data_IF_844348410795
#
_entry.id   IF_844348410795
#
_cell.length_a   1.000
_cell.length_b   1.000
_cell.length_c   1.000
_cell.angle_alpha   90.00
_cell.angle_beta   90.00
_cell.angle_gamma   90.00
#
_symmetry.space_group_name_H-M   'P 1'
#
loop_
_entity.id
_entity.type
_entity.pdbx_description
1 polymer ?
#
# COMPACT_ATOMS: atom_id res chain seq x y z
N UNK A 1 1.22 -14.43 -24.98
CA UNK A 1 1.01 -12.78 -24.71
C UNK A 1 2.21 -12.77 -23.32
N UNK A 2 3.11 -11.63 -23.39
CA UNK A 2 3.82 -11.08 -21.97
C UNK A 2 2.80 -10.95 -21.02
N UNK A 3 3.19 -11.84 -19.74
CA UNK A 3 2.58 -11.58 -18.11
C UNK A 3 2.47 -10.00 -18.11
N UNK A 4 3.53 -9.22 -18.11
CA UNK A 4 3.68 -8.09 -18.21
C UNK A 4 3.33 -7.11 -18.83
N UNK A 5 2.24 -5.78 -18.44
CA UNK A 5 1.86 -4.99 -19.02
C UNK A 5 2.89 -4.04 -20.21
N UNK A 6 3.86 -3.66 -19.17
CA UNK A 6 4.72 -2.74 -19.50
C UNK A 6 6.36 -3.42 -19.91
N UNK A 7 6.85 -2.88 -21.03
CA UNK A 7 8.57 -3.74 -21.28
C UNK A 7 8.90 -3.48 -20.15
N UNK A 8 10.00 -4.67 -19.86
CA UNK A 8 10.58 -4.63 -18.52
C UNK A 8 12.05 -3.48 -18.62
N UNK A 9 12.63 -3.51 -20.16
CA UNK A 9 13.16 -2.39 -20.28
C UNK A 9 12.99 -0.57 -19.85
N UNK A 10 11.86 -0.56 -19.58
CA UNK A 10 11.37 1.01 -19.18
C UNK A 10 11.90 1.02 -17.60
N UNK A 11 11.82 0.02 -16.88
CA UNK A 11 12.09 0.04 -15.41
C UNK A 11 13.35 -0.44 -15.13
N UNK A 12 14.03 -0.62 -15.69
CA UNK A 12 15.80 -0.58 -15.60
C UNK A 12 15.95 0.31 -16.37
N UNK A 13 15.91 0.79 -17.33
CA UNK A 13 16.39 2.39 -17.62
C UNK A 13 16.14 3.30 -17.05
N UNK A 14 14.82 3.12 -15.94
CA UNK A 14 14.53 4.14 -15.40
C UNK A 14 15.33 4.21 -13.80
N UNK A 15 15.91 2.67 -13.52
CA UNK A 15 16.21 2.51 -12.39
C UNK A 15 18.07 3.19 -12.97
N UNK A 16 18.44 2.58 -14.10
CA UNK A 16 20.07 3.24 -14.85
C UNK A 16 19.97 4.49 -14.72
N UNK A 17 19.07 4.94 -15.06
CA UNK A 17 19.68 6.63 -15.43
C UNK A 17 19.34 7.23 -13.67
N UNK A 18 18.55 7.14 -13.09
CA UNK A 18 18.25 7.16 -11.30
C UNK A 18 19.34 7.46 -10.64
N UNK A 19 20.48 6.20 -10.86
CA UNK A 19 21.48 5.63 -10.55
C UNK A 19 23.02 5.93 -10.80
N UNK A 20 22.50 7.03 -12.00
CA UNK A 20 23.36 7.59 -12.85
C UNK A 20 23.42 9.08 -12.42
N UNK A 21 22.42 9.58 -12.37
CA UNK A 21 21.66 11.23 -11.58
C UNK A 21 23.04 11.35 -10.39
N UNK A 22 22.54 9.57 -9.42
CA UNK A 22 23.14 9.57 -7.97
C UNK A 22 24.57 9.74 -7.96
N UNK A 23 24.95 9.14 -8.94
CA UNK A 23 26.80 9.03 -8.75
C UNK A 23 27.25 10.64 -9.47
N UNK A 24 26.65 10.75 -10.39
CA UNK A 24 27.44 12.09 -11.00
C UNK A 24 27.29 13.45 -9.79
N UNK A 25 26.32 13.18 -9.43
CA UNK A 25 25.94 14.26 -8.25
C UNK A 25 26.87 13.82 -6.68
N UNK A 26 27.28 13.05 -6.84
CA UNK A 26 28.64 12.45 -6.20
C UNK A 26 29.66 12.80 -6.40
N UNK A 27 30.30 13.15 -7.91
CA UNK A 27 31.39 13.60 -8.32
C UNK A 27 31.71 11.68 -8.72
N UNK A 28 31.38 11.07 -8.60
CA UNK A 28 31.15 9.45 -8.94
C UNK A 28 31.86 9.29 -10.91
N UNK A 29 31.00 10.36 -11.48
CA UNK A 29 30.89 10.18 -13.03
C UNK A 29 31.01 11.67 -13.40
N UNK A 30 31.91 11.49 -14.52
CA UNK A 30 31.67 13.17 -15.35
C UNK A 30 30.66 13.25 -16.40
N UNK A 31 30.32 14.31 -16.69
CA UNK A 31 28.80 14.71 -17.49
C UNK A 31 28.66 14.13 -18.77
N UNK A 32 30.55 13.95 -19.23
CA UNK A 32 30.21 12.89 -20.46
C UNK A 32 29.60 11.60 -20.07
N UNK A 33 30.38 11.04 -19.35
CA UNK A 33 30.01 9.66 -18.98
C UNK A 33 28.57 9.15 -18.41
N UNK A 34 27.75 10.38 -18.51
CA UNK A 34 26.16 10.59 -17.92
C UNK A 34 25.56 10.65 -19.44
N UNK A 35 25.63 10.75 -20.27
CA UNK A 35 25.41 11.62 -21.38
C UNK A 35 25.69 10.08 -22.14
N UNK A 36 27.13 9.42 -22.27
CA UNK A 36 26.64 7.71 -22.60
C UNK A 36 25.78 6.63 -22.00
N UNK A 37 25.19 6.98 -20.55
CA UNK A 37 24.95 6.18 -19.78
C UNK A 37 23.18 6.45 -20.67
N UNK A 38 22.92 7.62 -20.62
CA UNK A 38 21.38 8.12 -20.98
C UNK A 38 21.02 7.41 -22.53
N UNK A 39 22.12 7.53 -23.24
CA UNK A 39 22.38 6.91 -24.78
C UNK A 39 21.80 5.57 -24.60
N UNK A 40 22.27 4.84 -23.85
CA UNK A 40 22.41 3.72 -23.40
C UNK A 40 21.15 3.26 -23.24
N UNK A 41 20.26 4.40 -22.48
CA UNK A 41 19.23 3.96 -21.51
C UNK A 41 17.69 4.79 -21.93
N UNK A 42 17.48 4.72 -23.45
CA UNK A 42 16.57 5.64 -23.97
C UNK A 42 14.97 5.54 -23.38
N UNK A 43 14.81 7.05 -23.25
CA UNK A 43 13.34 6.66 -22.46
C UNK A 43 12.61 6.60 -23.72
N UNK A 44 11.31 5.44 -23.82
CA UNK A 44 11.12 5.35 -25.06
C UNK A 44 9.30 5.27 -24.65
N UNK A 45 9.11 5.84 -23.46
CA UNK A 45 7.49 5.81 -23.18
C UNK A 45 7.36 7.72 -22.69
N UNK A 46 6.11 7.84 -22.86
CA UNK A 46 5.35 9.31 -22.21
C UNK A 46 5.30 9.03 -20.85
N UNK A 47 5.74 10.03 -20.30
CA UNK A 47 5.69 10.25 -18.42
C UNK A 47 5.98 11.63 -18.36
N UNK A 48 4.47 12.41 -17.85
CA UNK A 48 4.49 14.12 -17.75
C UNK A 48 5.37 14.03 -15.92
N UNK A 49 5.21 15.21 -16.07
CA UNK A 49 5.92 16.04 -14.76
C UNK A 49 4.43 15.86 -13.78
N UNK A 50 4.50 15.58 -12.67
CA UNK A 50 3.52 15.42 -11.34
C UNK A 50 2.52 16.12 -11.30
N UNK A 51 2.35 17.40 -11.78
CA UNK A 51 1.03 18.29 -12.13
C UNK A 51 0.66 17.51 -12.99
N UNK A 52 1.06 17.36 -14.54
CA UNK A 52 0.67 17.16 -15.25
C UNK A 52 -0.09 15.76 -15.55
N UNK A 53 0.06 15.22 -14.57
CA UNK A 53 -0.02 13.38 -14.46
C UNK A 53 -1.34 13.74 -13.69
N UNK A 54 -1.53 14.61 -12.50
CA UNK A 54 -2.88 14.38 -12.11
C UNK A 54 -3.79 15.14 -12.68
N UNK A 55 -3.46 16.11 -13.98
CA UNK A 55 -4.36 16.85 -15.08
C UNK A 55 -4.88 15.94 -15.88
N UNK A 56 -4.11 14.91 -16.37
CA UNK A 56 -4.49 13.99 -17.28
C UNK A 56 -5.05 13.16 -16.12
N UNK A 57 -5.11 12.04 -15.19
CA UNK A 57 -5.61 11.13 -14.05
C UNK A 57 -6.86 11.61 -13.96
N UNK A 58 -7.27 13.11 -13.68
CA UNK A 58 -8.84 13.73 -13.08
C UNK A 58 -9.18 13.65 -14.32
N UNK A 59 -9.08 14.08 -15.79
CA UNK A 59 -9.14 14.16 -17.08
C UNK A 59 -9.71 12.89 -17.16
N UNK A 60 -8.95 11.83 -17.19
CA UNK A 60 -9.17 10.73 -17.58
C UNK A 60 -10.48 10.05 -16.89
N UNK A 61 -10.52 10.04 -15.21
CA UNK A 61 -11.89 9.82 -14.41
C UNK A 61 -12.71 10.56 -15.30
N UNK A 62 -13.15 11.62 -14.85
CA UNK A 62 -14.35 12.46 -16.28
C UNK A 62 -14.62 11.98 -17.28
N UNK A 63 -13.89 11.70 -18.13
CA UNK A 63 -13.95 11.65 -19.34
C UNK A 63 -14.93 9.41 -19.31
N UNK A 64 -14.12 9.01 -18.40
CA UNK A 64 -15.16 7.88 -18.05
C UNK A 64 -16.12 7.33 -17.37
N UNK A 65 -16.47 8.60 -16.67
CA UNK A 65 -17.56 8.91 -15.32
C UNK A 65 -18.58 9.69 -16.45
N UNK A 66 -18.31 10.95 -17.49
CA UNK A 66 -19.37 11.08 -18.34
C UNK A 66 -19.82 9.87 -19.34
N UNK A 67 -18.63 8.96 -20.09
CA UNK A 67 -19.47 8.07 -20.86
C UNK A 67 -19.89 7.43 -19.80
N UNK A 68 -19.74 6.94 -19.03
CA UNK A 68 -20.90 6.08 -18.02
C UNK A 68 -22.11 6.63 -17.76
N UNK A 69 -22.27 7.87 -17.54
CA UNK A 69 -23.41 8.62 -16.77
C UNK A 69 -24.05 8.76 -18.25
N UNK A 70 -23.73 8.97 -19.61
CA UNK A 70 -24.36 9.50 -20.67
C UNK A 70 -25.43 7.73 -21.12
N UNK A 71 -23.93 6.61 -21.15
CA UNK A 71 -24.69 5.06 -21.29
C UNK A 71 -25.53 5.09 -20.68
N UNK A 72 -25.70 5.25 -19.14
CA UNK A 72 -26.94 5.32 -18.14
C UNK A 72 -28.13 6.10 -18.33
N UNK A 73 -27.79 7.06 -18.74
CA UNK A 73 -29.02 8.25 -19.37
C UNK A 73 -29.77 7.67 -20.81
N UNK A 74 -28.73 6.72 -21.57
CA UNK A 74 -29.48 6.59 -22.91
C UNK A 74 -30.28 5.38 -22.39
N UNK A 75 -30.51 4.70 -21.62
CA UNK A 75 -31.28 3.84 -21.17
C UNK A 75 -32.46 4.19 -20.81
N UNK A 76 -33.99 4.42 -21.40
CA UNK A 76 -34.84 4.49 -21.30
C UNK A 76 -35.81 3.67 -20.09
N UNK A 77 -35.16 2.84 -19.69
CA UNK A 77 -36.07 1.86 -19.18
C UNK A 77 -35.02 1.81 -17.85
N UNK A 78 -34.97 1.74 -17.25
CA UNK A 78 -34.23 1.90 -15.65
C UNK A 78 -33.50 0.86 -15.76
N UNK A 79 -32.47 0.63 -14.96
CA UNK A 79 -31.45 -0.80 -15.11
C UNK A 79 -32.29 -1.59 -14.74
N UNK A 80 -32.62 -2.66 -14.78
CA UNK A 80 -32.58 -4.38 -14.32
C UNK A 80 -31.13 -4.54 -13.90
N UNK A 81 -31.69 -5.57 -12.86
CA UNK A 81 -30.07 -5.89 -11.73
C UNK A 81 -29.05 -6.51 -12.61
N UNK A 82 -30.01 -7.03 -13.59
CA UNK A 82 -28.86 -7.79 -14.75
C UNK A 82 -28.17 -6.78 -15.46
N UNK A 83 -28.77 -5.99 -16.47
CA UNK A 83 -28.59 -4.59 -17.43
C UNK A 83 -27.11 -3.97 -16.57
N UNK A 84 -27.32 -4.01 -15.44
CA UNK A 84 -26.52 -3.22 -14.30
C UNK A 84 -25.32 -4.04 -14.22
N UNK A 85 -25.69 -5.42 -14.08
CA UNK A 85 -23.95 -6.05 -14.08
C UNK A 85 -23.44 -6.17 -15.83
N UNK A 86 -24.26 -6.10 -16.60
CA UNK A 86 -23.76 -6.58 -18.27
C UNK A 86 -23.20 -5.02 -18.13
N UNK A 87 -23.89 -4.28 -17.60
CA UNK A 87 -22.85 -2.85 -18.02
C UNK A 87 -21.64 -2.40 -17.40
N UNK A 88 -21.49 -3.02 -16.08
CA UNK A 88 -20.41 -2.83 -15.61
C UNK A 88 -19.41 -3.80 -16.00
N UNK A 89 -19.40 -5.12 -16.62
CA UNK A 89 -18.68 -5.62 -17.41
C UNK A 89 -18.09 -5.03 -18.56
N UNK A 90 -19.26 -4.79 -18.95
CA UNK A 90 -18.54 -3.74 -20.67
C UNK A 90 -18.21 -2.56 -20.49
N UNK A 91 -18.00 -1.96 -18.96
CA UNK A 91 -17.12 -0.69 -18.46
C UNK A 91 -15.88 -1.33 -18.24
N UNK A 92 -16.00 -2.46 -17.59
CA UNK A 92 -14.67 -2.81 -17.39
C UNK A 92 -13.68 -3.59 -18.18
N UNK A 93 -14.27 -4.08 -19.41
CA UNK A 93 -13.65 -4.99 -20.36
C UNK A 93 -13.70 -3.38 -21.15
N UNK A 94 -14.09 -2.52 -21.35
CA UNK A 94 -13.44 -1.19 -22.43
C UNK A 94 -12.51 -0.41 -21.62
N UNK A 95 -12.53 -0.32 -20.65
CA UNK A 95 -11.66 0.18 -19.59
C UNK A 95 -10.42 -0.21 -19.83
N UNK A 96 -10.34 -1.73 -19.93
CA UNK A 96 -9.25 -2.45 -19.65
C UNK A 96 -8.47 -2.43 -21.20
N UNK A 97 -9.40 -2.52 -22.23
CA UNK A 97 -8.41 -2.37 -24.28
C UNK A 97 -8.53 -1.33 -24.24
N UNK A 98 -8.91 -0.22 -23.82
CA UNK A 98 -7.96 1.30 -24.10
C UNK A 98 -7.05 1.46 -23.05
N UNK A 99 -6.66 1.07 -21.72
CA UNK A 99 -5.54 0.64 -20.99
C UNK A 99 -4.12 0.00 -21.67
N UNK A 100 -4.55 -1.11 -22.38
CA UNK A 100 -4.06 -1.93 -23.44
C UNK A 100 -3.32 -0.69 -24.41
N UNK A 101 -4.79 -0.30 -25.14
CA UNK A 101 -4.15 0.46 -26.54
C UNK A 101 -3.30 1.47 -26.14
N UNK A 102 -3.44 2.33 -24.93
CA UNK A 102 -2.91 3.64 -24.29
C UNK A 102 -1.04 2.42 -23.91
N UNK A 103 -1.08 1.61 -23.49
CA UNK A 103 0.08 1.44 -23.07
C UNK A 103 1.13 1.35 -24.23
N UNK A 104 0.26 0.12 -24.93
CA UNK A 104 1.58 -0.37 -26.47
C UNK A 104 1.12 0.73 -27.36
N UNK A 105 0.18 1.45 -27.83
CA UNK A 105 -0.06 2.41 -29.13
C UNK A 105 0.69 3.81 -28.95
N UNK A 106 0.48 4.51 -27.59
CA UNK A 106 0.60 6.04 -27.21
C UNK A 106 2.14 5.80 -25.89
N UNK A 107 2.16 4.59 -25.81
CA UNK A 107 3.40 4.41 -25.14
C UNK A 107 3.40 5.26 -23.38
N UNK A 108 2.57 5.18 -22.98
CA UNK A 108 2.17 5.72 -21.36
C UNK A 108 2.89 4.84 -20.52
N UNK A 109 3.59 5.62 -19.25
CA UNK A 109 3.76 4.51 -18.58
C UNK A 109 3.64 5.27 -17.08
N UNK A 110 3.09 5.15 -16.48
CA UNK A 110 2.34 5.78 -14.86
C UNK A 110 1.83 7.23 -15.45
N UNK A 111 1.28 7.25 -16.22
CA UNK A 111 1.04 8.52 -17.28
C UNK A 111 -0.05 9.43 -16.17
N UNK A 112 -0.98 8.96 -15.68
CA UNK A 112 -1.83 8.81 -15.04
C UNK A 112 -3.05 8.48 -15.60
N UNK A 113 -3.43 8.88 -16.81
CA UNK A 113 -4.28 8.04 -17.74
C UNK A 113 -4.47 7.08 -18.16
N UNK A 114 -3.41 5.66 -17.77
CA UNK A 114 -2.94 4.21 -17.84
C UNK A 114 -3.64 3.83 -15.96
N UNK A 115 -3.41 4.77 -14.92
CA UNK A 115 -3.70 4.27 -13.87
C UNK A 115 -4.96 4.67 -13.41
N UNK A 116 -5.51 5.85 -14.20
CA UNK A 116 -7.28 5.87 -14.27
C UNK A 116 -7.82 4.97 -14.82
N UNK A 117 -7.20 4.80 -16.14
CA UNK A 117 -8.08 3.27 -16.14
C UNK A 117 -7.99 2.14 -15.87
N UNK A 118 -7.07 2.51 -15.17
CA UNK A 118 -6.98 0.74 -14.16
C UNK A 118 -7.82 1.02 -12.69
N UNK A 119 -7.91 2.00 -12.68
CA UNK A 119 -8.88 1.86 -11.74
C UNK A 119 -10.20 1.73 -11.66
N UNK A 120 -11.07 2.60 -12.71
CA UNK A 120 -11.88 2.49 -13.72
C UNK A 120 -11.89 0.77 -13.73
N UNK A 121 -11.44 0.61 -14.46
CA UNK A 121 -11.71 -1.45 -14.63
C UNK A 121 -11.98 -2.20 -13.15
N UNK A 122 -10.81 -1.80 -12.51
CA UNK A 122 -10.94 -2.46 -10.88
C UNK A 122 -12.26 -2.32 -10.12
N UNK A 123 -12.99 -1.20 -10.24
CA UNK A 123 -14.14 -0.10 -9.59
C UNK A 123 -15.22 -1.23 -10.39
N UNK A 124 -15.34 -0.79 -11.56
CA UNK A 124 -16.41 -1.67 -12.38
C UNK A 124 -16.23 -3.32 -12.50
N UNK A 125 -15.16 -3.71 -12.38
CA UNK A 125 -15.44 -5.03 -11.59
C UNK A 125 -16.29 -5.20 -9.66
N UNK A 126 -15.38 -4.97 -9.19
CA UNK A 126 -15.99 -4.96 -8.27
C UNK A 126 -17.92 -4.23 -7.85
N UNK A 127 -17.97 -3.10 -8.26
CA UNK A 127 -19.42 -3.34 -8.36
C UNK A 127 -20.41 -4.58 -9.62
N UNK A 128 -19.83 -4.66 -10.62
CA UNK A 128 -20.37 -6.05 -10.72
C UNK A 128 -20.44 -7.22 -9.71
N UNK A 129 -19.19 -7.84 -9.28
CA UNK A 129 -19.22 -8.65 -8.03
C UNK A 129 -20.60 -8.06 -6.86
N UNK A 130 -20.33 -6.81 -6.64
CA UNK A 130 -21.25 -6.72 -5.65
C UNK A 130 -22.91 -6.77 -5.98
N UNK A 131 -23.08 -6.34 -7.71
CA UNK A 131 -24.14 -6.48 -8.14
C UNK A 131 -24.92 -8.39 -8.08
N UNK A 132 -24.02 -8.85 -7.89
CA UNK A 132 -24.23 -10.24 -8.18
C UNK A 132 -23.80 -11.13 -6.76
N UNK A 133 -23.44 -10.32 -6.43
CA UNK A 133 -23.61 -10.84 -4.76
C UNK A 133 -25.63 -10.25 -4.07
N UNK A 134 -25.19 -9.12 -4.18
CA UNK A 134 -26.65 -8.52 -3.95
C UNK A 134 -27.91 -9.36 -4.58
N UNK A 135 -27.98 -9.81 -5.66
CA UNK A 135 -28.66 -10.80 -6.55
C UNK A 135 -28.92 -11.88 -6.20
N UNK A 136 -28.08 -12.70 -5.48
CA UNK A 136 -27.55 -13.95 -4.90
C UNK A 136 -27.75 -14.22 -3.69
N UNK A 137 -27.88 -12.89 -2.96
CA UNK A 137 -28.24 -12.84 -1.22
C UNK A 137 -29.04 -11.64 -1.26
N UNK A 138 -30.20 -11.52 -1.58
CA UNK A 138 -30.87 -10.03 -1.35
C UNK A 138 -31.07 -9.71 -0.22
N UNK A 139 -30.89 -10.35 1.36
CA UNK A 139 -31.59 -10.19 2.39
C UNK A 139 -30.12 -9.71 3.15
N UNK A 140 -29.39 -10.16 2.78
CA UNK A 140 -27.77 -10.27 3.70
C UNK A 140 -26.65 -8.92 3.11
N UNK A 141 -26.83 -8.79 2.03
CA UNK A 141 -25.91 -7.87 1.79
C UNK A 141 -25.41 -6.02 2.14
N UNK A 142 -26.42 -6.11 3.14
CA UNK A 142 -26.24 -4.89 3.71
C UNK A 142 -25.07 -4.92 5.17
N UNK A 143 -25.19 -6.25 5.61
CA UNK A 143 -24.21 -6.54 6.59
C UNK A 143 -22.74 -6.72 6.11
N UNK A 144 -22.05 -5.35 6.16
CA UNK A 144 -20.59 -5.39 5.56
C UNK A 144 -19.51 -6.16 6.47
N UNK A 145 -20.41 -6.73 8.03
CA UNK A 145 -19.45 -7.13 9.04
C UNK A 145 -18.32 -7.85 8.33
N UNK A 146 -17.24 -8.02 9.11
CA UNK A 146 -15.97 -9.21 9.13
C UNK A 146 -16.51 -10.44 9.12
N UNK A 147 -17.69 -10.59 9.90
CA UNK A 147 -18.07 -11.46 10.48
C UNK A 147 -19.29 -12.58 9.42
N UNK A 148 -19.66 -11.33 8.76
CA UNK A 148 -20.40 -11.93 7.33
C UNK A 148 -20.28 -12.86 6.53
N UNK A 149 -20.87 -13.91 6.53
CA UNK A 149 -21.05 -15.33 5.68
C UNK A 149 -20.57 -15.26 4.09
N UNK A 150 -21.49 -13.82 3.68
CA UNK A 150 -21.53 -13.95 2.07
C UNK A 150 -20.20 -13.24 1.85
N UNK A 151 -19.81 -12.66 2.97
CA UNK A 151 -18.50 -11.67 2.45
C UNK A 151 -17.20 -12.68 1.57
N UNK A 152 -17.12 -13.56 1.84
CA UNK A 152 -16.05 -14.13 0.94
C UNK A 152 -16.48 -14.43 -0.78
N UNK A 153 -17.56 -13.91 -0.64
CA UNK A 153 -18.05 -14.11 -1.95
C UNK A 153 -17.97 -12.86 -3.18
N UNK A 154 -17.60 -11.74 -2.19
CA UNK A 154 -17.09 -9.98 -2.65
C UNK A 154 -15.42 -10.10 -3.04
N UNK A 155 -15.07 -10.52 -1.16
CA UNK A 155 -13.50 -10.60 -1.32
C UNK A 155 -12.72 -11.79 -2.13
N UNK A 156 -13.26 -13.00 -2.13
CA UNK A 156 -12.28 -13.59 -3.36
C UNK A 156 -12.41 -13.29 -4.76
N UNK A 157 -13.21 -12.80 -5.40
CA UNK A 157 -13.33 -12.34 -6.77
C UNK A 157 -12.44 -11.07 -6.98
N UNK A 158 -12.73 -9.93 -5.96
CA UNK A 158 -12.52 -8.83 -5.99
C UNK A 158 -10.59 -8.81 -5.52
N UNK A 159 -10.05 -9.64 -4.61
CA UNK A 159 -9.05 -10.22 -4.42
C UNK A 159 -8.00 -10.79 -5.99
N UNK A 160 -8.65 -11.48 -6.39
CA UNK A 160 -8.37 -12.50 -7.74
C UNK A 160 -8.43 -11.14 -9.03
N UNK A 161 -8.93 -10.30 -9.06
CA UNK A 161 -8.85 -9.05 -9.76
C UNK A 161 -7.98 -8.29 -9.54
N UNK A 162 -7.66 -7.78 -8.09
CA UNK A 162 -6.35 -7.38 -7.75
C UNK A 162 -5.19 -8.13 -7.97
N UNK A 163 -4.52 -9.24 -8.20
CA UNK A 163 -3.87 -10.23 -7.71
C UNK A 163 -3.08 -10.00 -9.38
N UNK A 164 -4.15 -10.35 -10.31
CA UNK A 164 -4.38 -10.16 -11.26
C UNK A 164 -4.03 -9.36 -12.00
N UNK A 165 -4.23 -7.76 -11.97
CA UNK A 165 -3.88 -6.28 -12.06
C UNK A 165 -2.75 -6.20 -11.28
N UNK A 166 -2.38 -6.43 -10.15
CA UNK A 166 -0.59 -6.38 -9.59
C UNK A 166 0.29 -6.86 -10.24
N UNK A 167 -0.01 -8.12 -10.93
CA UNK A 167 1.50 -8.90 -11.46
C UNK A 167 1.08 -8.58 -13.45
N UNK A 168 0.58 -7.93 -13.70
CA UNK A 168 -0.15 -7.51 -15.05
C UNK A 168 0.80 -6.22 -15.01
N UNK A 169 0.59 -5.32 -14.14
CA UNK A 169 0.79 -3.43 -14.23
C UNK A 169 1.73 -3.15 -13.22
N UNK A 170 1.77 -4.02 -11.94
CA UNK A 170 2.70 -4.04 -11.12
C UNK A 170 2.64 -2.30 -10.27
N UNK A 171 1.29 -1.84 -10.00
CA UNK A 171 1.16 -0.77 -9.27
C UNK A 171 0.88 -0.51 -8.15
N UNK A 172 1.39 0.53 -7.36
CA UNK A 172 1.77 0.59 -6.05
C UNK A 172 0.10 0.97 -4.85
N UNK A 173 -0.67 1.50 -5.65
CA UNK A 173 -2.04 1.14 -4.99
C UNK A 173 -3.00 0.35 -5.16
N UNK A 174 -2.49 -0.62 -6.69
CA UNK A 174 -3.44 -2.13 -6.57
C UNK A 174 -2.76 -2.88 -5.67
N UNK A 175 -1.30 -2.91 -5.25
CA UNK A 175 -0.41 -3.87 -4.08
C UNK A 175 -0.74 -3.18 -2.97
N UNK A 176 -1.36 -1.88 -2.52
CA UNK A 176 -1.92 -1.97 -1.31
C UNK A 176 -3.58 -2.29 -0.81
N UNK A 177 -4.35 -2.02 -2.11
CA UNK A 177 -5.53 -2.99 -2.21
C UNK A 177 -5.59 -4.72 -2.15
N UNK A 178 -4.61 -5.31 -3.25
CA UNK A 178 -4.64 -6.35 -2.61
C UNK A 178 -4.24 -6.67 -0.76
N UNK A 179 -2.72 -6.51 -0.57
CA UNK A 179 -2.77 -6.44 0.75
C UNK A 179 -4.19 -6.25 1.52
N UNK A 180 -5.01 -5.22 1.51
CA UNK A 180 -5.79 -5.12 2.37
C UNK A 180 -6.85 -6.13 2.42
N UNK A 181 -7.58 -6.32 0.73
CA UNK A 181 -8.26 -7.32 0.68
C UNK A 181 -7.54 -8.81 1.40
N UNK A 182 -6.34 -9.03 0.89
CA UNK A 182 -5.72 -10.47 1.86
C UNK A 182 -6.40 -10.28 3.21
N UNK A 183 -5.86 -9.06 3.81
CA UNK A 183 -5.98 -8.84 5.03
C UNK A 183 -7.50 -9.35 5.74
N UNK A 184 -8.08 -8.89 4.97
CA UNK A 184 -10.07 -8.50 5.45
C UNK A 184 -9.95 -10.18 4.87
N UNK A 185 -9.75 -11.00 3.53
CA UNK A 185 -10.44 -12.26 3.53
C UNK A 185 -9.40 -13.14 4.78
N UNK A 186 -8.45 -12.90 5.31
CA UNK A 186 -8.04 -13.73 6.12
C UNK A 186 -8.72 -13.55 7.86
N UNK A 187 -9.50 -11.80 7.95
CA UNK A 187 -9.57 -12.10 8.92
C UNK A 187 -10.90 -12.60 9.16
N UNK A 188 -11.60 -12.59 8.02
CA UNK A 188 -12.99 -13.12 7.59
C UNK A 188 -12.93 -14.48 8.37
N UNK A 189 -11.87 -15.52 7.53
CA UNK A 189 -11.89 -16.73 7.62
C UNK A 189 -11.65 -16.90 9.49
N UNK A 190 -10.39 -16.10 9.88
CA UNK A 190 -10.59 -16.76 11.35
C UNK A 190 -11.70 -15.98 11.94
N UNK A 191 -12.73 -15.35 11.74
CA UNK A 191 -13.47 -14.67 13.02
C UNK A 191 -15.36 -15.63 12.39
N UNK A 192 -14.96 -16.62 11.92
CA UNK A 192 -15.85 -17.86 12.17
C UNK A 192 -15.69 -18.85 12.35
N UNK A 193 -14.30 -19.08 13.59
CA UNK A 193 -14.49 -19.96 14.37
C UNK A 193 -14.07 -18.91 15.47
N UNK A 194 -14.86 -19.67 17.19
CA UNK A 194 -15.02 -19.69 18.20
C UNK A 194 -13.55 -18.69 18.61
N UNK A 195 -12.42 -18.81 18.70
CA UNK A 195 -11.53 -18.77 18.89
C UNK A 195 -10.42 -17.78 18.50
N UNK A 196 -11.07 -17.51 17.11
CA UNK A 196 -10.45 -16.35 15.83
C UNK A 196 -10.54 -14.86 16.59
N UNK A 197 -10.98 -14.45 17.47
CA UNK A 197 -10.70 -13.46 17.38
C UNK A 197 -9.55 -13.44 18.55
N UNK A 198 -9.37 -14.53 19.04
CA UNK A 198 -7.97 -14.33 19.56
C UNK A 198 -6.59 -14.61 19.38
N UNK A 199 -7.08 -15.65 18.21
CA UNK A 199 -5.85 -15.66 17.26
C UNK A 199 -5.85 -14.55 16.31
N UNK A 200 -6.84 -13.82 15.73
CA UNK A 200 -6.61 -12.79 14.63
C UNK A 200 -5.20 -12.48 15.11
N UNK A 201 -4.15 -11.71 15.91
CA UNK A 201 -3.43 -10.65 16.37
C UNK A 201 -2.52 -11.79 15.71
N UNK A 202 -1.74 -12.68 16.30
CA UNK A 202 -0.98 -13.56 16.07
C UNK A 202 -0.91 -14.01 14.78
N UNK A 203 -2.10 -14.22 14.18
CA UNK A 203 -1.97 -15.18 12.64
C UNK A 203 -1.56 -13.95 11.67
N UNK A 204 -2.11 -12.94 11.73
CA UNK A 204 -1.96 -11.67 11.08
C UNK A 204 -0.58 -11.20 11.43
N UNK A 205 -0.05 -10.93 12.48
CA UNK A 205 1.05 -11.23 12.75
C UNK A 205 2.33 -11.71 11.93
N UNK A 206 2.03 -13.14 11.80
CA UNK A 206 2.95 -13.85 11.30
C UNK A 206 2.75 -14.46 10.15
N UNK A 207 1.32 -14.33 9.54
CA UNK A 207 1.04 -13.88 8.07
C UNK A 207 1.84 -12.27 7.24
N UNK A 208 2.24 -11.43 7.92
CA UNK A 208 2.83 -10.34 7.77
C UNK A 208 4.65 -10.30 7.90
N UNK A 209 4.72 -10.86 8.74
CA UNK A 209 6.40 -11.90 8.75
C UNK A 209 6.87 -12.16 7.48
N UNK A 210 5.98 -13.53 7.32
CA UNK A 210 6.51 -14.28 6.29
C UNK A 210 6.17 -13.71 5.30
N UNK A 211 5.13 -12.70 4.71
CA UNK A 211 5.09 -11.93 3.38
C UNK A 211 6.23 -11.18 3.63
N UNK A 212 6.81 -10.13 4.39
CA UNK A 212 7.92 -9.53 4.54
C UNK A 212 8.90 -10.41 4.41
N UNK A 213 9.41 -11.57 5.02
CA UNK A 213 10.84 -12.43 4.60
C UNK A 213 10.83 -12.16 3.45
N UNK A 214 9.42 -12.89 2.94
CA UNK A 214 9.22 -13.82 1.34
C UNK A 214 9.96 -12.21 0.35
N UNK A 215 9.03 -10.95 0.54
CA UNK A 215 9.44 -10.12 -0.48
C UNK A 215 10.57 -9.31 -0.50
N UNK A 216 11.35 -9.20 0.95
CA UNK A 216 12.67 -9.25 0.78
C UNK A 216 13.76 -9.63 0.47
N UNK A 217 13.50 -11.16 -0.16
CA UNK A 217 14.49 -12.02 -0.74
C UNK A 217 14.10 -11.64 -2.59
N UNK A 218 12.82 -11.16 -2.76
CA UNK A 218 12.49 -11.06 -4.00
C UNK A 218 12.96 -9.32 -4.43
N UNK A 219 12.81 -8.75 -3.69
CA UNK A 219 13.05 -7.17 -3.91
C UNK A 219 15.08 -7.12 -4.09
N UNK A 220 15.90 -8.00 -3.96
CA UNK A 220 16.92 -8.03 -3.88
C UNK A 220 17.27 -8.62 -5.65
N UNK A 221 16.45 -8.83 -6.00
CA UNK A 221 16.87 -9.62 -7.56
C UNK A 221 16.80 -8.68 -8.50
N UNK A 222 17.72 -8.61 -9.54
CA UNK A 222 17.17 -7.46 -10.52
C UNK A 222 16.18 -7.63 -11.43
N UNK A 223 15.61 -9.24 -11.54
CA UNK A 223 14.66 -9.28 -12.64
C UNK A 223 13.25 -8.51 -12.03
N UNK A 224 13.25 -8.39 -11.01
CA UNK A 224 11.80 -7.73 -9.90
C UNK A 224 11.86 -6.21 -10.10
N UNK A 225 13.08 -5.98 -10.62
CA UNK A 225 13.21 -3.94 -10.87
C UNK A 225 11.46 -3.84 -11.63
N UNK A 226 10.79 -4.37 -11.77
CA UNK A 226 9.43 -3.87 -12.61
C UNK A 226 8.54 -3.54 -11.72
N UNK A 227 8.76 -4.69 -9.88
CA UNK A 227 7.62 -4.96 -9.02
C UNK A 227 8.33 -3.55 -7.81
N UNK A 228 9.10 -3.28 -8.45
CA UNK A 228 9.60 -2.22 -7.18
C UNK A 228 9.40 -1.23 -6.77
N UNK A 229 7.47 -0.63 -7.22
CA UNK A 229 7.36 0.53 -6.03
C UNK A 229 6.12 -0.60 -5.46
N UNK A 230 5.85 -1.50 -6.31
CA UNK A 230 4.65 -2.36 -5.59
C UNK A 230 5.25 -3.38 -4.08
N UNK A 231 6.77 -3.57 -4.68
CA UNK A 231 7.04 -4.27 -2.93
C UNK A 231 7.52 -3.70 -2.13
N UNK A 232 7.84 -2.37 -2.72
CA UNK A 232 8.08 -1.13 -1.74
C UNK A 232 6.83 -1.42 -0.44
N UNK A 233 5.63 -0.81 -1.10
CA UNK A 233 4.36 -0.39 -0.64
C UNK A 233 4.27 -1.82 0.07
N UNK A 234 4.02 -3.12 -0.41
CA UNK A 234 3.75 -4.10 0.25
C UNK A 234 4.86 -4.20 1.31
N UNK A 235 6.02 -4.56 1.20
CA UNK A 235 6.96 -4.66 2.58
C UNK A 235 6.26 -3.15 3.67
N UNK A 236 6.40 -2.13 3.31
CA UNK A 236 5.49 -1.27 4.07
C UNK A 236 4.46 -1.39 5.21
N UNK A 237 3.27 -2.17 4.41
CA UNK A 237 2.47 -2.61 4.79
C UNK A 237 2.66 -3.50 6.06
N UNK A 238 3.11 -4.83 5.27
CA UNK A 238 3.66 -5.74 5.80
C UNK A 238 3.99 -5.43 7.05
N UNK A 239 5.39 -4.61 7.65
CA UNK A 239 5.81 -3.97 8.60
C UNK A 239 4.85 -3.34 9.50
N UNK A 240 3.92 -2.21 8.71
CA UNK A 240 3.16 -1.86 9.61
C UNK A 240 1.90 -2.85 10.17
N UNK A 241 1.67 -3.84 9.67
CA UNK A 241 0.57 -4.48 9.80
C UNK A 241 1.18 -5.60 11.00
N UNK A 242 2.98 -6.01 10.96
CA UNK A 242 3.18 -6.94 11.88
C UNK A 242 3.33 -5.76 13.48
N UNK A 243 3.49 -4.54 13.35
CA UNK A 243 3.30 -3.58 14.18
C UNK A 243 2.49 -3.33 15.10
N UNK A 244 1.04 -3.22 14.37
CA UNK A 244 -0.11 -3.01 14.77
C UNK A 244 -1.04 -3.81 15.17
N UNK A 245 -0.86 -5.27 14.40
CA UNK A 245 -1.68 -6.19 15.05
C UNK A 245 -0.69 -6.90 16.59
N UNK A 246 0.44 -6.09 16.71
CA UNK A 246 0.71 -6.17 18.12
C UNK A 246 0.65 -5.51 19.04
N UNK A 247 0.00 -4.59 18.83
CA UNK A 247 0.10 -3.09 19.19
C UNK A 247 -1.24 -3.14 20.45
N UNK A 248 -0.76 -2.47 21.59
CA UNK A 248 -2.18 -2.82 22.50
C UNK A 248 -3.59 -2.33 22.50
N UNK A 249 -3.58 -0.89 21.76
CA UNK A 249 -4.47 0.10 21.07
C UNK A 249 -5.08 -0.42 20.25
N UNK A 250 -4.79 -0.77 19.48
CA UNK A 250 -5.12 -1.22 18.13
C UNK A 250 -5.64 -3.03 18.21
N UNK A 251 -5.10 -3.45 19.42
CA UNK A 251 -6.16 -4.89 19.64
C UNK A 251 -6.93 -4.76 20.66
N UNK A 252 -6.73 -4.17 21.50
CA UNK A 252 -8.03 -3.34 22.60
C UNK A 252 -9.27 -2.91 21.56
N UNK A 253 -8.82 -1.64 21.16
CA UNK A 253 -9.97 -1.20 20.55
C UNK A 253 -10.78 -1.62 19.31
N UNK A 254 -9.62 -2.53 18.45
CA UNK A 254 -9.82 -3.49 17.53
C UNK A 254 -11.28 -4.16 17.91
N UNK A 255 -10.64 -5.22 18.82
CA UNK A 255 -11.31 -6.13 19.57
C UNK A 255 -12.80 -5.67 19.74
N UNK A 256 -12.87 -4.65 20.11
CA UNK A 256 -14.39 -3.91 20.72
C UNK A 256 -14.96 -3.71 19.47
N UNK A 257 -14.51 -2.84 18.66
CA UNK A 257 -14.89 -2.53 17.56
C UNK A 257 -15.65 -3.53 16.68
N UNK A 258 -14.88 -4.55 16.63
CA UNK A 258 -15.33 -6.09 15.95
C UNK A 258 -16.29 -7.18 16.70
N UNK A 259 -16.40 -6.62 18.20
CA UNK A 259 -17.51 -6.96 18.82
C UNK A 259 -19.13 -6.52 18.39
N UNK A 260 -18.72 -5.38 17.77
CA UNK A 260 -19.97 -4.10 18.18
C UNK A 260 -20.38 -3.42 19.12
N UNK A 261 -19.52 -3.79 20.41
CA UNK A 261 -19.90 -2.85 21.65
C UNK A 261 -19.73 -1.26 21.61
N UNK A 262 -20.91 -0.64 21.95
CA UNK A 262 -20.83 1.07 22.23
C UNK A 262 -20.19 0.79 23.79
N UNK A 263 -19.90 0.38 24.14
CA UNK A 263 -19.59 0.59 25.77
C UNK A 263 -17.72 0.75 25.81
N UNK A 264 -17.52 1.07 26.80
CA UNK A 264 -15.54 1.03 27.05
C UNK A 264 -15.39 0.22 26.61
N UNK A 265 -14.01 -0.27 25.96
CA UNK A 265 -13.41 -1.72 25.24
C UNK A 265 -12.83 -2.27 26.45
N UNK A 266 -13.16 -3.68 26.40
CA UNK A 266 -12.58 -4.61 27.97
C UNK A 266 -11.04 -4.78 27.62
N UNK A 267 -10.42 -4.85 28.92
CA UNK A 267 -9.49 -5.51 28.51
C UNK A 267 -9.40 -6.63 27.79
N UNK A 268 -8.22 -7.01 26.98
CA UNK A 268 -7.93 -7.89 26.60
C UNK A 268 -7.57 -8.87 27.29
N UNK A 269 -7.82 -10.02 26.44
CA UNK A 269 -6.59 -11.18 27.24
C UNK A 269 -5.19 -10.83 26.26
N UNK A 270 -3.90 -11.27 27.88
CA UNK A 270 -2.53 -11.69 27.50
C UNK A 270 -2.53 -9.78 26.98
N UNK A 271 -3.17 -9.20 27.91
CA UNK A 271 -1.86 -7.30 27.69
C UNK A 271 -0.80 -7.06 27.87
N UNK A 272 -0.56 -7.82 29.46
CA UNK A 272 0.90 -7.60 29.40
C UNK A 272 1.68 -8.22 27.85
N UNK A 273 1.65 -9.09 27.11
CA UNK A 273 2.14 -9.81 25.96
C UNK A 273 1.88 -8.48 24.78
N UNK A 274 1.17 -7.97 24.85
CA UNK A 274 0.46 -6.36 23.69
C UNK A 274 1.28 -5.03 24.30
N UNK A 275 1.91 -5.07 25.40
CA UNK A 275 2.20 -4.26 26.13
C UNK A 275 3.59 -4.20 25.99
N UNK A 276 4.33 -5.44 26.08
CA UNK A 276 5.24 -5.74 25.45
C UNK A 276 5.68 -5.69 23.97
N UNK A 277 4.71 -6.26 23.13
CA UNK A 277 5.24 -6.08 21.83
C UNK A 277 4.61 -4.02 21.43
N UNK A 278 4.03 -3.93 21.76
CA UNK A 278 3.94 -2.36 21.64
C UNK A 278 5.22 -1.46 22.15
N UNK A 279 5.92 -1.97 23.12
CA UNK A 279 7.16 -0.92 23.34
C UNK A 279 8.28 -1.76 22.31
N UNK A 280 8.32 -3.12 22.25
CA UNK A 280 9.74 -4.03 22.04
C UNK A 280 9.76 -4.10 20.69
N UNK A 281 8.50 -4.38 19.39
CA UNK A 281 8.17 -4.85 18.09
C UNK A 281 9.47 -2.71 17.29
N UNK A 282 9.17 -1.82 17.54
CA UNK A 282 9.89 -0.16 17.62
C UNK A 282 11.31 -0.90 17.78
N UNK A 283 11.40 -0.80 18.65
CA UNK A 283 12.82 -1.24 19.19
C UNK A 283 13.49 -1.94 18.13
N UNK A 284 13.19 -3.17 18.13
CA UNK A 284 13.35 -3.86 16.99
C UNK A 284 13.98 -3.80 15.85
N UNK A 285 12.30 -3.07 15.58
CA UNK A 285 13.08 -2.36 13.53
C UNK A 285 13.80 -1.54 13.95
N UNK A 286 14.62 -0.61 14.56
CA UNK A 286 15.22 0.61 14.90
C UNK A 286 16.64 -0.22 14.55
N UNK A 287 16.88 -1.26 15.55
CA UNK A 287 17.92 -1.98 16.17
C UNK A 287 18.58 -2.68 14.68
N UNK A 288 17.66 -3.61 13.81
CA UNK A 288 17.38 -4.10 12.59
C UNK A 288 17.91 -3.13 11.47
N UNK A 289 17.51 -1.86 11.61
CA UNK A 289 17.84 -0.77 11.10
C UNK A 289 18.85 -0.70 10.76
N UNK A 290 18.97 -0.55 11.82
CA UNK A 290 20.89 0.60 12.04
C UNK A 290 21.81 -0.58 11.57
N UNK A 291 21.31 -2.06 12.11
CA UNK A 291 22.01 -3.17 11.96
C UNK A 291 22.34 -3.34 10.19
N UNK A 292 21.43 -3.06 9.47
CA UNK A 292 21.28 -3.48 7.78
C UNK A 292 21.66 -2.73 6.93
N UNK A 293 21.37 -1.59 7.20
CA UNK A 293 21.50 -0.24 7.29
C UNK A 293 20.19 -0.09 6.04
N UNK A 294 19.01 -0.24 7.11
CA UNK A 294 17.46 -0.52 6.12
C UNK A 294 16.65 0.53 6.34
N UNK A 295 16.91 1.39 5.75
CA UNK A 295 15.74 3.05 5.80
C UNK A 295 14.50 2.66 6.39
N UNK A 296 13.81 1.45 5.37
CA UNK A 296 12.44 1.37 5.66
C UNK A 296 12.56 1.12 7.19
N UNK A 297 13.22 0.07 7.28
CA UNK A 297 12.92 -0.40 9.13
C UNK A 297 13.27 0.63 10.11
N UNK A 298 14.20 1.63 9.61
CA UNK A 298 14.42 2.79 10.69
C UNK A 298 13.46 3.85 10.56
N UNK A 299 12.74 3.96 9.51
CA UNK A 299 11.57 4.92 9.13
C UNK A 299 10.23 4.45 9.88
N UNK A 300 10.24 3.16 9.84
CA UNK A 300 8.65 2.23 10.56
C UNK A 300 8.85 2.29 11.98
N UNK A 301 10.33 2.05 12.33
CA UNK A 301 10.78 1.58 13.61
C UNK A 301 10.53 3.35 14.39
N UNK A 302 10.88 4.50 13.99
CA UNK A 302 10.78 5.84 14.37
C UNK A 302 9.01 6.00 14.57
N UNK A 303 8.38 5.96 13.17
CA UNK A 303 7.01 6.16 12.98
C UNK A 303 6.10 5.38 14.54
N UNK A 304 6.30 3.76 14.44
CA UNK A 304 6.21 2.65 15.75
C UNK A 304 6.15 3.22 17.28
N UNK A 305 7.65 3.96 16.89
CA UNK A 305 7.64 4.48 18.51
C UNK A 305 6.44 5.31 18.74
N UNK A 306 6.76 6.57 18.15
CA UNK A 306 6.05 7.46 17.51
C UNK A 306 4.40 7.05 18.61
N UNK A 307 3.67 6.49 17.84
CA UNK A 307 2.36 5.32 17.60
C UNK A 307 2.35 4.29 19.00
N UNK A 308 3.68 3.91 19.73
CA UNK A 308 3.64 3.26 21.01
C UNK A 308 3.56 4.42 22.03
N UNK A 309 4.50 5.70 21.83
CA UNK A 309 4.09 6.65 23.03
C UNK A 309 2.65 7.16 22.62
N UNK A 310 1.98 7.41 21.71
CA UNK A 310 0.89 7.72 22.01
C UNK A 310 -0.16 6.45 22.56
N UNK A 311 0.08 5.37 22.34
CA UNK A 311 -0.90 4.06 22.78
C UNK A 311 -0.46 4.11 23.89
N UNK A 312 0.46 4.70 24.90
CA UNK A 312 1.26 4.16 26.13
C UNK A 312 0.27 5.88 27.27
N UNK A 313 0.15 6.91 26.31
CA UNK A 313 -0.49 7.77 27.27
C UNK A 313 -2.05 7.80 26.64
N UNK A 314 -2.55 7.05 25.83
CA UNK A 314 -4.23 7.20 25.84
C UNK A 314 -4.54 6.46 27.01
N UNK A 315 -3.50 5.53 27.61
CA UNK A 315 -3.93 4.61 28.81
C UNK A 315 -3.60 4.72 29.93
N UNK A 316 -2.39 5.78 29.95
CA UNK A 316 -1.80 6.34 31.08
C UNK A 316 -1.59 8.19 30.43
N UNK A 317 -2.21 8.80 30.96
CA UNK A 317 -2.21 10.35 31.23
C UNK A 317 -1.53 10.80 32.71
N UNK A 318 -0.45 10.21 32.39
CA UNK A 318 0.80 10.88 32.96
C UNK A 318 1.15 12.45 33.10
N UNK A 319 0.55 13.27 31.75
CA UNK A 319 0.81 14.36 31.46
C UNK A 319 -0.10 15.22 31.09
N UNK A 320 -0.02 16.01 30.94
CA UNK A 320 -1.11 17.35 29.94
C UNK A 320 -0.99 17.30 28.87
N UNK A 321 -2.04 16.83 27.95
CA UNK A 321 -1.45 17.14 26.38
C UNK A 321 -0.33 18.06 25.59
N UNK A 322 -0.27 18.95 26.18
CA UNK A 322 0.34 20.67 25.78
C UNK A 322 1.67 19.88 26.49
N UNK A 323 2.06 20.13 27.40
CA UNK A 323 3.37 19.07 27.77
C UNK A 323 3.84 17.90 27.69
N UNK A 324 3.14 17.24 27.60
CA UNK A 324 4.11 15.92 26.60
C UNK A 324 4.35 15.85 25.40
N UNK A 325 3.53 16.81 24.83
CA UNK A 325 3.95 17.19 22.92
C UNK A 325 5.03 18.06 23.03
N UNK A 326 5.15 19.41 23.60
CA UNK A 326 6.24 20.27 23.73
C UNK A 326 7.71 19.22 24.22
N UNK A 327 7.19 18.69 25.77
CA UNK A 327 8.64 17.63 26.08
C UNK A 327 8.94 16.74 24.93
N UNK A 328 8.45 15.75 24.77
CA UNK A 328 8.49 15.32 23.30
C UNK A 328 9.22 15.74 21.90
N UNK A 329 8.97 16.91 21.92
CA UNK A 329 9.12 17.68 20.94
C UNK A 329 10.35 18.00 20.84
N UNK A 330 11.25 18.38 21.98
CA UNK A 330 11.94 19.24 22.78
C UNK A 330 13.00 17.60 22.88
N UNK A 331 12.79 16.50 23.15
CA UNK A 331 13.71 15.50 22.92
C UNK A 331 13.52 15.10 21.54
N UNK A 332 13.02 14.74 20.77
CA UNK A 332 13.09 14.69 19.36
C UNK A 332 14.23 15.29 18.35
N UNK A 333 14.02 16.91 18.66
CA UNK A 333 14.96 17.53 18.44
C UNK A 333 16.53 17.60 19.04
N UNK A 334 16.39 17.47 20.37
CA UNK A 334 17.90 17.38 21.25
C UNK A 334 18.60 16.07 20.41
N UNK A 335 17.68 14.38 20.20
CA UNK A 335 18.31 13.47 19.59
C UNK A 335 18.49 14.13 18.05
N UNK A 336 17.91 14.41 17.74
CA UNK A 336 18.04 14.41 15.95
C UNK A 336 19.42 15.71 15.47
N UNK A 337 19.46 16.88 16.38
CA UNK A 337 20.90 17.67 16.54
C UNK A 337 21.84 16.52 16.77
N UNK A 338 21.92 15.73 17.41
CA UNK A 338 23.21 14.71 18.44
C UNK A 338 22.90 13.99 17.31
N UNK A 339 22.56 13.19 16.70
CA UNK A 339 22.56 12.36 15.68
C UNK A 339 23.11 13.36 14.20
N UNK A 340 22.54 14.41 13.65
CA UNK A 340 23.31 15.22 12.62
C UNK A 340 24.63 15.29 13.49
N UNK A 341 24.79 15.88 14.39
CA UNK A 341 26.18 16.70 14.60
C UNK A 341 27.13 14.99 15.13
N UNK A 342 26.58 13.98 15.14
CA UNK A 342 27.21 12.77 15.26
C UNK A 342 27.77 11.88 13.68
N UNK A 343 26.74 12.36 12.75
CA UNK A 343 26.71 11.64 11.87
C UNK A 343 27.60 12.60 10.66
N UNK A 344 27.77 13.62 11.22
CA UNK A 344 28.36 14.64 10.21
C UNK A 344 29.85 14.03 9.30
N UNK A 345 30.45 13.52 10.25
CA UNK A 345 31.50 12.73 9.71
C UNK A 345 30.82 11.27 9.10
N UNK A 346 30.86 10.38 7.93
CA UNK A 346 30.31 9.24 7.94
C UNK A 346 31.11 8.28 8.98
N UNK A 347 29.98 7.63 9.52
CA UNK A 347 30.34 6.66 10.74
C UNK A 347 29.57 5.49 10.68
N UNK A 348 29.85 4.17 10.70
CA UNK A 348 29.55 2.91 10.62
C UNK A 348 28.44 2.96 9.33
N UNK A 349 29.28 3.22 8.20
CA UNK A 349 28.00 3.40 6.71
C UNK A 349 27.16 4.35 7.15
N UNK A 350 26.64 5.14 8.20
CA UNK A 350 25.53 6.09 8.04
C UNK A 350 26.07 7.42 7.39
N UNK A 351 25.61 8.73 7.01
CA UNK A 351 26.05 10.23 6.77
C UNK A 351 24.74 11.11 7.74
N UNK A 352 24.78 12.00 7.70
CA UNK A 352 24.16 13.15 7.44
C UNK A 352 23.50 13.89 6.33
N UNK A 353 24.69 13.59 5.43
CA UNK A 353 24.25 14.32 4.57
C UNK A 353 23.11 13.50 3.52
N UNK A 354 22.23 14.45 3.13
CA UNK A 354 20.57 14.12 2.81
C UNK A 354 21.35 13.56 1.10
N UNK A 355 20.78 12.31 0.97
CA UNK A 355 20.59 12.24 -0.16
C UNK A 355 19.77 12.78 -1.10
N UNK A 356 20.27 14.28 -1.65
CA UNK A 356 19.70 15.23 -2.25
C UNK A 356 18.50 14.54 -3.61
N UNK A 357 17.82 13.89 -3.64
CA UNK A 357 16.31 14.23 -4.72
C UNK A 357 15.20 12.82 -4.10
N UNK A 358 14.06 13.11 -4.27
CA UNK A 358 13.32 12.12 -4.32
C UNK A 358 12.13 13.06 -5.07
#
# INVERSE_FOLDING_TARGET
MSWKAYPTAWAHHDARRAAAHRWQQRGLLTPAQLAVIEAASPVEYYRPVFFVRIGLFVATLLGVASLVVLLVLSINKGFSKVGFITFSLVVMAAATAVLELVIKSSKHYRSGVDNALLYSALLAWAVAVGAIVEKLMPNHYHNTALTGLWLWLWLVPSLLALLLALVRYADPLVAALTFGAGLALLGHVLLQVSIGLLLLPFVVMLAAIGLHAWLRTRAARADYTYYRSSLLVLRTLALAAIYLAGNYFVMREGNAALRGGSGPSEQIPLAPLFYVFTAGIPLIYIALGLRRHDRLLLVLGLLAVAFSLFTLRYYRSVLPPAVAATAGGAVLLAVALGVLRYLRTPRHGFTAAADEAA
#
